data_IF_357374594801
#
_entry.id   IF_357374594801
#
_cell.length_a   1.000
_cell.length_b   1.000
_cell.length_c   1.000
_cell.angle_alpha   90.00
_cell.angle_beta   90.00
_cell.angle_gamma   90.00
#
_symmetry.space_group_name_H-M   'P 1'
#
loop_
_entity.id
_entity.type
_entity.pdbx_description
1 polymer ?
#
# COMPACT_ATOMS: atom_id res chain seq x y z
N UNK A 1 21.21 -13.51 -2.87
CA UNK A 1 20.85 -12.21 -3.62
C UNK A 1 22.36 -11.96 -5.00
N UNK A 2 21.88 -12.20 -6.45
CA UNK A 2 22.84 -12.17 -7.12
C UNK A 2 23.20 -10.87 -7.70
N UNK A 3 22.33 -9.81 -6.95
CA UNK A 3 22.97 -8.35 -7.52
C UNK A 3 23.57 -7.77 -6.33
N UNK A 4 24.01 -7.93 -5.43
CA UNK A 4 24.31 -7.57 -4.57
C UNK A 4 23.81 -6.29 -3.64
N UNK A 5 22.84 -6.35 -4.07
CA UNK A 5 21.37 -5.14 -3.27
C UNK A 5 20.65 -5.67 -2.13
N UNK A 6 20.75 -5.15 -1.46
CA UNK A 6 19.53 -5.58 0.06
C UNK A 6 18.08 -5.94 -0.60
N UNK A 7 17.19 -6.42 0.36
CA UNK A 7 15.75 -6.33 -0.03
C UNK A 7 15.28 -5.30 -0.75
N UNK A 8 14.67 -5.50 -1.60
CA UNK A 8 13.91 -4.09 -2.38
C UNK A 8 12.60 -3.41 -1.54
N UNK A 9 11.91 -2.27 -1.77
CA UNK A 9 11.11 -1.68 -1.02
C UNK A 9 10.26 -2.50 -0.98
N UNK A 10 9.54 -3.65 -1.34
CA UNK A 10 8.63 -4.43 -0.97
C UNK A 10 9.24 -5.18 0.62
N UNK A 11 10.41 -5.23 0.82
CA UNK A 11 10.33 -5.85 2.42
C UNK A 11 10.55 -4.39 3.57
N UNK A 12 10.26 -3.55 3.22
CA UNK A 12 10.64 -2.30 4.26
C UNK A 12 9.63 -2.28 5.93
N UNK A 13 9.56 -3.24 6.05
CA UNK A 13 8.69 -3.77 7.10
C UNK A 13 9.00 -2.82 8.75
N UNK A 14 8.52 -1.57 9.07
CA UNK A 14 8.88 -0.68 10.27
C UNK A 14 7.79 -0.83 11.23
N UNK A 15 6.29 -1.37 11.28
CA UNK A 15 5.17 -1.19 12.27
C UNK A 15 6.05 -2.20 13.59
N UNK A 16 6.51 -3.62 13.05
CA UNK A 16 6.99 -4.20 14.28
C UNK A 16 8.09 -3.00 15.30
N UNK A 17 8.84 -2.56 14.67
CA UNK A 17 9.33 -1.95 15.68
C UNK A 17 8.88 -0.85 15.94
N UNK A 18 7.95 0.31 15.23
CA UNK A 18 7.66 0.97 16.35
C UNK A 18 6.42 0.13 17.10
N UNK A 19 6.47 -0.56 17.31
CA UNK A 19 5.50 -1.40 17.84
C UNK A 19 6.08 -1.39 19.30
N UNK A 20 7.74 -2.07 18.84
CA UNK A 20 8.20 -2.63 19.82
C UNK A 20 8.61 -1.28 20.75
N UNK A 21 9.13 0.00 19.68
CA UNK A 21 9.39 0.95 20.82
C UNK A 21 8.21 1.54 21.49
N UNK A 22 7.08 1.95 21.18
CA UNK A 22 5.98 1.97 21.98
C UNK A 22 5.98 1.13 23.09
N UNK A 23 5.96 -0.01 23.46
CA UNK A 23 5.78 -0.55 24.18
C UNK A 23 7.18 -0.88 25.06
N UNK A 24 8.17 -0.79 24.96
CA UNK A 24 9.46 -0.70 25.79
C UNK A 24 10.33 0.59 25.68
N UNK A 25 9.92 1.50 24.98
CA UNK A 25 10.78 2.67 25.10
C UNK A 25 12.06 2.46 24.31
N UNK A 26 12.11 1.85 23.09
CA UNK A 26 13.66 1.08 22.88
C UNK A 26 14.07 2.71 21.95
N UNK A 27 14.79 3.16 22.35
CA UNK A 27 14.95 4.43 21.52
C UNK A 27 15.83 3.76 19.77
N UNK A 28 16.43 2.81 20.07
CA UNK A 28 17.17 2.06 18.79
C UNK A 28 16.08 1.88 17.84
N UNK A 29 14.83 1.32 18.42
CA UNK A 29 14.08 0.55 17.50
C UNK A 29 13.43 2.15 16.79
N UNK A 30 13.07 2.86 17.72
CA UNK A 30 12.48 4.30 16.86
C UNK A 30 13.36 5.00 15.84
N UNK A 31 14.78 4.55 16.41
CA UNK A 31 15.66 4.91 15.06
C UNK A 31 15.53 4.51 14.06
N UNK A 32 15.41 2.94 13.89
CA UNK A 32 15.63 1.97 13.17
C UNK A 32 13.99 2.65 12.09
N UNK A 33 13.00 2.83 12.68
CA UNK A 33 12.16 3.08 11.73
C UNK A 33 12.22 4.46 10.79
N UNK A 34 12.79 5.45 11.97
CA UNK A 34 13.03 6.87 10.86
C UNK A 34 14.36 6.68 9.61
N UNK A 35 15.24 5.48 10.00
CA UNK A 35 16.65 5.34 9.40
C UNK A 35 15.25 4.39 8.09
N UNK A 36 14.88 3.75 8.01
CA UNK A 36 13.56 3.07 7.21
C UNK A 36 13.33 4.07 6.55
N UNK A 37 12.60 4.70 7.06
CA UNK A 37 11.45 5.76 6.25
C UNK A 37 12.47 6.80 5.24
N UNK A 38 13.69 7.21 5.95
CA UNK A 38 14.38 7.76 5.10
C UNK A 38 14.74 6.76 3.82
N UNK A 39 15.60 5.13 4.69
CA UNK A 39 15.79 4.74 3.35
C UNK A 39 15.10 4.30 1.92
N UNK A 40 13.57 4.29 2.23
CA UNK A 40 12.44 4.05 1.61
C UNK A 40 12.41 5.29 0.65
N UNK A 41 12.68 6.09 1.18
CA UNK A 41 12.28 7.55 0.46
C UNK A 41 13.73 7.55 -0.39
N UNK A 42 14.43 7.06 -0.19
CA UNK A 42 15.91 7.19 -1.34
C UNK A 42 15.02 6.45 -1.84
N UNK A 43 14.95 5.23 -2.03
CA UNK A 43 14.80 4.14 -2.95
C UNK A 43 14.04 4.67 -3.96
N UNK A 44 12.98 5.14 -3.65
CA UNK A 44 11.92 5.75 -4.53
C UNK A 44 11.66 6.85 -4.86
N UNK A 45 12.53 7.91 -4.63
CA UNK A 45 12.59 9.30 -4.99
C UNK A 45 13.96 9.53 -5.59
N UNK A 46 14.88 8.89 -5.05
CA UNK A 46 16.32 9.06 -5.57
C UNK A 46 17.28 10.29 -4.66
N UNK A 47 18.15 10.71 -5.08
CA UNK A 47 19.17 11.70 -4.48
C UNK A 47 18.34 12.87 -4.98
N UNK A 48 18.29 14.07 -4.17
CA UNK A 48 17.62 15.50 -4.27
C UNK A 48 19.19 16.24 -5.60
N UNK A 49 20.11 15.41 -6.12
CA UNK A 49 21.29 15.95 -6.77
C UNK A 49 21.03 16.02 -8.43
N UNK A 50 21.25 16.95 -9.19
CA UNK A 50 20.85 16.97 -10.54
C UNK A 50 21.45 15.51 -11.23
N UNK A 51 22.53 15.16 -11.10
CA UNK A 51 23.21 14.23 -11.69
C UNK A 51 22.36 12.44 -10.61
N UNK A 52 21.58 12.27 -9.91
CA UNK A 52 20.95 11.38 -9.48
C UNK A 52 19.70 11.86 -10.46
N UNK A 53 18.79 12.35 -10.49
CA UNK A 53 17.82 12.84 -11.48
C UNK A 53 17.87 12.29 -12.45
N UNK A 54 19.45 12.81 -12.87
CA UNK A 54 19.34 12.06 -14.31
C UNK A 54 19.36 10.48 -14.78
N UNK A 55 20.08 9.80 -13.56
CA UNK A 55 19.91 8.52 -13.52
C UNK A 55 18.91 7.94 -13.34
N UNK A 56 18.10 8.41 -12.69
CA UNK A 56 16.20 8.21 -12.21
C UNK A 56 15.79 7.93 -13.23
N UNK A 57 16.03 8.99 -14.19
CA UNK A 57 15.21 9.20 -15.70
C UNK A 57 15.19 8.14 -16.41
N UNK A 58 17.07 7.72 -16.29
CA UNK A 58 17.66 6.28 -17.14
C UNK A 58 16.92 5.36 -17.03
N UNK A 59 16.70 5.19 -15.67
CA UNK A 59 15.88 3.78 -14.61
C UNK A 59 14.65 3.64 -14.86
N UNK A 60 14.24 4.97 -15.03
CA UNK A 60 12.30 4.76 -15.59
C UNK A 60 11.78 3.79 -16.42
N UNK A 61 11.17 3.05 -15.70
CA UNK A 61 10.71 1.25 -16.51
C UNK A 61 10.86 0.66 -15.75
N UNK A 62 11.95 0.60 -15.05
CA UNK A 62 12.62 -1.05 -14.24
C UNK A 62 11.49 -0.80 -12.81
N UNK A 63 10.40 -1.97 -12.89
CA UNK A 63 9.90 -3.17 -12.09
C UNK A 63 9.97 -2.79 -10.68
N UNK A 64 8.99 -1.97 -9.93
CA UNK A 64 9.01 -1.97 -8.76
C UNK A 64 9.67 -0.68 -8.14
N UNK A 65 10.24 0.71 -9.00
CA UNK A 65 10.32 1.82 -8.33
C UNK A 65 9.55 2.89 -9.30
N UNK A 66 9.52 3.72 -9.34
CA UNK A 66 8.92 5.37 -9.31
C UNK A 66 9.59 5.39 -10.75
N UNK A 67 8.13 5.53 -11.79
CA UNK A 67 8.82 5.98 -12.66
C UNK A 67 8.52 8.05 -12.87
N UNK A 68 10.18 8.52 -13.27
CA UNK A 68 10.46 9.66 -12.80
C UNK A 68 10.07 10.25 -13.88
N UNK A 69 9.85 10.27 -15.01
CA UNK A 69 9.51 10.88 -16.02
C UNK A 69 8.18 11.29 -15.91
N UNK A 70 6.67 9.91 -15.61
CA UNK A 70 5.68 9.82 -15.53
C UNK A 70 4.90 10.33 -13.99
N UNK A 71 6.12 10.78 -13.29
CA UNK A 71 5.77 10.88 -11.81
C UNK A 71 4.96 10.02 -11.02
N UNK A 72 4.80 8.54 -11.86
CA UNK A 72 3.99 7.86 -11.18
C UNK A 72 4.78 6.52 -10.23
N UNK A 73 4.38 5.90 -9.27
CA UNK A 73 4.51 5.34 -8.57
C UNK A 73 3.63 4.06 -8.87
N UNK A 74 4.50 2.72 -8.62
CA UNK A 74 4.07 0.94 -9.19
C UNK A 74 2.88 0.86 -7.76
N UNK A 75 1.75 0.21 -8.58
CA UNK A 75 0.75 -0.50 -7.68
C UNK A 75 1.03 -1.45 -7.27
N UNK A 76 2.06 -1.37 -6.29
CA UNK A 76 2.73 -3.06 -5.70
C UNK A 76 2.72 -2.80 -4.31
N UNK A 77 3.11 -3.64 -3.74
CA UNK A 77 3.69 -3.82 -2.30
C UNK A 77 4.67 -2.96 -1.86
N UNK A 78 5.85 -2.69 -2.92
CA UNK A 78 7.15 -2.11 -2.40
C UNK A 78 6.50 -0.26 -1.72
N UNK A 79 5.61 0.04 -2.68
CA UNK A 79 4.77 1.52 -2.68
C UNK A 79 4.04 1.30 -1.64
N UNK A 80 3.58 0.86 -1.09
CA UNK A 80 2.35 -0.01 0.24
C UNK A 80 3.10 0.25 1.56
N UNK A 81 3.98 -0.67 1.52
CA UNK A 81 5.00 -0.57 2.46
C UNK A 81 5.73 0.87 2.64
N UNK A 82 5.74 1.60 1.25
CA UNK A 82 6.38 2.98 1.67
C UNK A 82 5.69 3.92 2.08
N UNK A 83 4.28 4.06 2.39
CA UNK A 83 3.37 4.98 2.75
C UNK A 83 3.17 3.99 4.52
N UNK A 84 3.50 3.14 4.31
CA UNK A 84 3.44 2.55 5.93
C UNK A 84 4.52 3.09 7.29
N UNK A 85 5.70 3.04 5.97
CA UNK A 85 7.18 3.41 6.66
C UNK A 85 6.74 4.50 7.04
N UNK A 86 6.34 5.44 5.74
CA UNK A 86 6.45 7.30 6.37
C UNK A 86 4.89 7.61 7.46
N UNK A 87 4.10 6.34 7.56
CA UNK A 87 3.26 6.93 8.51
C UNK A 87 3.50 6.50 9.35
N UNK A 88 4.23 5.52 9.88
CA UNK A 88 4.63 5.08 11.15
C UNK A 88 6.04 6.49 11.80
N UNK A 89 6.71 6.55 10.64
CA UNK A 89 7.57 7.73 11.33
C UNK A 89 6.69 9.32 11.05
N UNK A 90 5.23 9.42 10.85
CA UNK A 90 4.75 9.97 11.14
C UNK A 90 4.36 9.96 13.31
N UNK A 91 3.81 8.80 12.97
CA UNK A 91 3.22 8.73 14.62
C UNK A 91 4.61 8.86 15.64
N UNK A 92 5.94 8.47 15.29
CA UNK A 92 6.58 8.84 16.08
C UNK A 92 7.11 9.80 16.52
N UNK A 93 6.85 11.01 15.17
CA UNK A 93 7.52 12.13 15.39
C UNK A 93 6.78 13.48 14.98
N UNK A 94 5.47 13.49 14.87
CA UNK A 94 4.20 14.36 14.30
C UNK A 94 4.77 15.37 13.13
N UNK A 95 5.45 14.91 12.66
CA UNK A 95 6.20 15.67 11.38
C UNK A 95 5.48 15.74 10.03
N UNK A 96 4.28 16.38 10.12
CA UNK A 96 3.33 16.88 9.11
C UNK A 96 4.25 16.32 7.34
N UNK A 97 5.31 16.42 7.40
CA UNK A 97 5.84 16.03 5.60
C UNK A 97 5.81 14.69 5.08
N UNK A 98 5.75 14.09 6.18
CA UNK A 98 5.47 12.64 5.94
C UNK A 98 3.74 12.55 5.22
N UNK A 99 3.03 13.22 6.10
CA UNK A 99 1.89 12.94 5.44
C UNK A 99 1.51 13.50 4.27
N UNK A 100 2.04 14.79 3.63
CA UNK A 100 1.89 15.85 2.51
C UNK A 100 2.91 14.38 1.71
N UNK A 101 3.87 13.56 1.77
CA UNK A 101 4.39 12.85 1.04
C UNK A 101 3.34 11.92 0.48
N UNK A 102 2.62 10.92 1.72
CA UNK A 102 2.11 9.48 1.62
C UNK A 102 0.69 10.53 0.75
N UNK A 103 0.08 11.66 0.80
CA UNK A 103 -1.05 11.91 -0.45
C UNK A 103 -0.10 12.06 -1.55
N UNK A 104 0.95 12.31 -1.51
CA UNK A 104 1.63 12.56 -2.94
C UNK A 104 1.55 11.15 -3.18
N UNK A 105 2.04 10.18 -2.92
CA UNK A 105 2.38 9.11 -3.66
C UNK A 105 0.66 8.35 -3.53
N UNK A 106 -0.45 8.74 -2.84
CA UNK A 106 -1.60 7.62 -3.66
C UNK A 106 -1.62 8.45 -4.22
N UNK A 107 -2.12 9.33 -4.79
CA UNK A 107 -2.42 10.46 -5.92
C UNK A 107 -1.68 9.95 -7.24
N UNK A 108 -0.59 9.50 -7.17
CA UNK A 108 0.47 9.43 -8.33
C UNK A 108 0.14 7.91 -8.36
N UNK A 109 -0.53 6.86 -7.56
CA UNK A 109 -0.19 5.81 -8.25
C UNK A 109 -1.86 5.23 -8.69
N UNK A 110 -2.97 5.63 -7.89
CA UNK A 110 -4.52 5.66 -8.50
C UNK A 110 -5.45 6.83 -8.10
N UNK A 111 -6.01 6.87 -8.91
CA UNK A 111 -7.37 8.05 -8.91
C UNK A 111 -8.95 7.44 -8.56
N UNK A 112 -9.78 8.45 -8.30
CA UNK A 112 -11.36 7.95 -8.16
C UNK A 112 -11.75 7.52 -9.03
N UNK A 113 -11.29 7.66 -10.52
CA UNK A 113 -11.45 7.02 -12.33
C UNK A 113 -11.17 6.57 -12.51
N UNK A 114 -9.86 5.62 -11.88
CA UNK A 114 -9.07 4.91 -12.78
C UNK A 114 -9.78 3.78 -13.72
N UNK A 115 -9.66 3.53 -14.89
CA UNK A 115 -9.83 2.50 -15.56
C UNK A 115 -9.09 1.29 -14.86
N UNK A 116 -10.27 0.16 -14.03
CA UNK A 116 -9.25 -0.84 -13.83
C UNK A 116 -9.34 -1.95 -14.61
N UNK A 117 -10.17 -1.97 -15.48
CA UNK A 117 -9.73 -2.48 -16.58
C UNK A 117 -8.04 -3.14 -17.53
N UNK A 118 -7.47 -1.76 -17.04
CA UNK A 118 -6.14 -1.53 -17.37
C UNK A 118 -5.17 -2.41 -16.70
N UNK A 119 -5.28 -2.55 -15.55
CA UNK A 119 -4.56 -3.27 -14.53
C UNK A 119 -3.83 -4.42 -14.48
N UNK A 120 -4.40 -4.78 -15.39
CA UNK A 120 -4.38 -6.18 -15.37
C UNK A 120 -4.93 -7.42 -14.51
N UNK A 121 -5.44 -6.64 -13.25
CA UNK A 121 -5.64 -7.99 -12.17
C UNK A 121 -6.09 -9.66 -12.63
N UNK A 122 -6.27 -9.67 -13.08
CA UNK A 122 -6.33 -11.02 -14.38
C UNK A 122 -4.84 -11.82 -13.88
N UNK A 123 -4.14 -11.44 -13.53
CA UNK A 123 -2.45 -11.81 -13.76
C UNK A 123 -2.13 -11.83 -12.14
N UNK A 124 -2.87 -12.44 -11.59
CA UNK A 124 -2.59 -12.76 -10.07
C UNK A 124 -1.53 -12.33 -9.23
N UNK A 125 -0.53 -13.91 -10.10
CA UNK A 125 1.08 -13.83 -9.57
C UNK A 125 1.26 -12.72 -9.68
N UNK A 126 1.14 -11.47 -10.87
CA UNK A 126 2.22 -10.38 -10.74
C UNK A 126 1.47 -8.83 -10.13
N UNK A 127 0.11 -9.17 -9.84
CA UNK A 127 -1.13 -8.41 -9.05
C UNK A 127 -1.37 -7.98 -7.83
N UNK A 128 -1.42 -9.15 -7.44
CA UNK A 128 -1.70 -9.17 -5.93
C UNK A 128 -1.58 -8.41 -4.94
N UNK A 129 -0.19 -8.01 -5.05
CA UNK A 129 0.25 -6.71 -3.85
C UNK A 129 -0.59 -5.38 -4.40
N UNK A 130 -1.57 -5.46 -5.22
CA UNK A 130 -2.30 -4.10 -4.98
C UNK A 130 -3.07 -3.89 -4.00
N UNK A 131 -3.10 -5.56 -3.25
CA UNK A 131 -4.22 -5.07 -1.60
C UNK A 131 -3.37 -4.86 -0.92
N UNK A 132 -1.87 -4.61 -0.79
CA UNK A 132 -0.70 -4.28 0.14
C UNK A 132 -1.06 -2.65 0.34
N UNK A 133 -1.59 -1.98 -0.74
CA UNK A 133 -1.17 -0.47 -1.00
C UNK A 133 -2.28 -0.47 -0.73
N UNK A 134 -3.65 -0.87 -1.30
CA UNK A 134 -4.89 -0.05 -0.85
C UNK A 134 -5.29 -0.14 0.95
N UNK A 135 -4.21 -1.42 2.07
CA UNK A 135 -4.53 -1.31 3.18
C UNK A 135 -3.76 -0.21 4.18
N UNK A 136 -2.64 0.27 2.67
CA UNK A 136 -2.21 1.24 2.76
C UNK A 136 -2.78 2.33 2.83
N UNK A 137 -3.42 2.88 2.22
CA UNK A 137 -4.70 3.88 2.38
C UNK A 137 -5.74 3.81 3.15
N UNK A 138 -6.45 2.76 3.45
CA UNK A 138 -7.14 2.46 4.70
C UNK A 138 -6.45 3.22 5.89
N UNK A 139 -5.11 2.80 6.20
CA UNK A 139 -4.44 3.06 7.36
C UNK A 139 -4.19 5.07 7.12
N UNK A 140 -3.85 5.27 5.97
CA UNK A 140 -3.70 6.64 5.81
C UNK A 140 -4.73 7.74 6.53
N UNK A 141 -6.26 6.48 5.83
CA UNK A 141 -7.51 7.59 6.37
C UNK A 141 -7.72 7.61 7.58
N UNK A 142 -7.65 6.70 8.07
CA UNK A 142 -7.48 6.28 10.04
C UNK A 142 -6.52 7.35 11.03
N UNK A 143 -5.23 7.53 10.12
CA UNK A 143 -4.91 8.67 10.78
C UNK A 143 -5.40 10.02 10.44
N UNK A 144 -5.71 10.39 9.17
CA UNK A 144 -6.37 11.82 9.26
C UNK A 144 -7.93 12.09 9.44
N UNK A 145 -8.22 10.99 10.04
CA UNK A 145 -9.97 10.74 11.05
C UNK A 145 -8.85 10.92 12.31
N UNK A 146 -8.22 10.73 12.91
CA UNK A 146 -7.79 10.87 14.37
C UNK A 146 -7.41 12.16 14.40
N UNK A 147 -6.70 12.51 13.56
CA UNK A 147 -6.44 14.14 13.40
C UNK A 147 -7.67 14.96 12.95
N UNK A 148 -8.53 14.79 13.41
CA UNK A 148 -9.88 15.71 12.55
C UNK A 148 -9.40 16.46 11.39
N UNK A 149 -8.67 15.65 10.00
CA UNK A 149 -8.71 16.09 9.29
C UNK A 149 -9.40 15.60 8.01
N UNK A 150 -10.38 15.61 7.80
CA UNK A 150 -11.43 15.10 6.97
C UNK A 150 -11.37 16.25 5.90
N UNK A 151 -9.98 16.98 5.02
CA UNK A 151 -9.54 17.19 3.92
C UNK A 151 -9.56 16.81 2.64
N UNK A 152 -9.48 17.43 1.90
CA UNK A 152 -9.80 16.80 0.13
C UNK A 152 -8.63 15.83 -0.17
N UNK A 153 -7.72 15.71 0.82
CA UNK A 153 -6.75 14.32 0.92
C UNK A 153 -7.39 13.58 1.36
N UNK A 154 -8.02 13.48 2.39
CA UNK A 154 -8.38 12.36 2.97
C UNK A 154 -10.05 11.89 1.92
N UNK A 155 -10.78 12.81 1.30
CA UNK A 155 -11.37 12.51 0.39
C UNK A 155 -11.13 11.89 -1.10
N UNK A 156 -10.25 12.36 -1.68
CA UNK A 156 -9.26 11.56 -2.65
C UNK A 156 -9.20 10.28 -2.28
N UNK A 157 -8.15 10.13 -1.20
CA UNK A 157 -8.05 8.42 -0.56
C UNK A 157 -8.92 8.00 -0.31
N UNK A 158 -10.04 8.91 0.49
CA UNK A 158 -10.87 7.32 0.09
C UNK A 158 -11.79 7.01 -1.17
N UNK A 159 -12.62 8.11 -2.04
CA UNK A 159 -12.65 7.72 -3.18
C UNK A 159 -12.69 6.60 -3.93
N UNK A 160 -10.95 6.97 -3.95
CA UNK A 160 -10.07 6.39 -4.73
C UNK A 160 -9.84 4.87 -4.30
N UNK A 161 -10.04 4.35 -3.00
CA UNK A 161 -9.89 3.25 -2.35
C UNK A 161 -11.01 2.96 -2.81
N UNK A 162 -12.66 3.07 -2.50
CA UNK A 162 -13.95 2.84 -2.63
C UNK A 162 -14.10 1.93 -4.19
N UNK A 163 -13.72 3.08 -5.47
CA UNK A 163 -13.58 2.77 -6.69
C UNK A 163 -12.84 1.33 -6.24
N UNK A 164 -11.62 1.27 -6.17
CA UNK A 164 -10.60 -0.09 -6.23
C UNK A 164 -11.80 -1.55 -5.56
N UNK A 165 -12.39 -0.88 -4.55
CA UNK A 165 -13.22 -2.40 -3.57
C UNK A 165 -14.25 -2.28 -3.94
N UNK A 166 -15.37 -1.40 -4.83
CA UNK A 166 -16.28 -1.62 -5.77
C UNK A 166 -16.32 -2.60 -6.99
N UNK A 167 -14.65 -2.42 -7.58
CA UNK A 167 -14.35 -3.64 -8.64
C UNK A 167 -14.19 -5.09 -7.99
N UNK A 168 -13.05 -4.77 -6.38
CA UNK A 168 -12.48 -5.76 -6.28
C UNK A 168 -14.62 -7.04 -5.86
N UNK A 169 -15.37 -5.62 -5.08
CA UNK A 169 -16.59 -6.67 -4.94
C UNK A 169 -17.09 -7.19 -6.20
N UNK A 170 -17.20 -7.14 -7.12
CA UNK A 170 -17.82 -7.76 -8.62
C UNK A 170 -16.83 -8.85 -8.87
N UNK A 171 -15.50 -8.32 -8.98
CA UNK A 171 -14.53 -9.05 -10.08
C UNK A 171 -13.35 -10.41 -9.26
N UNK A 172 -13.69 -10.13 -7.94
CA UNK A 172 -12.48 -10.78 -6.88
C UNK A 172 -13.14 -12.05 -6.64
N UNK A 173 -12.21 -13.31 -6.62
CA UNK A 173 -12.60 -14.74 -6.25
C UNK A 173 -11.64 -14.64 -5.32
N UNK A 174 -11.63 -15.99 -4.30
CA UNK A 174 -10.52 -16.80 -3.51
C UNK A 174 -9.19 -16.99 -4.87
N UNK A 175 -8.40 -17.05 -3.97
CA UNK A 175 -7.15 -17.29 -4.72
C UNK A 175 -7.02 -18.79 -5.52
N UNK A 176 -7.10 -19.40 -4.50
CA UNK A 176 -6.82 -21.02 -4.09
C UNK A 176 -8.57 -21.65 -5.29
N UNK A 177 -9.49 -20.49 -4.90
CA UNK A 177 -10.78 -21.01 -6.86
C UNK A 177 -10.06 -21.02 -8.06
N UNK A 178 -8.68 -20.43 -8.07
CA UNK A 178 -8.16 -19.90 -9.12
C UNK A 178 -6.66 -20.72 -9.54
N UNK A 179 -6.73 -21.91 -9.09
CA UNK A 179 -4.96 -22.53 -9.13
C UNK A 179 -4.78 -22.69 -10.58
N UNK A 180 -5.34 -22.28 -11.78
CA UNK A 180 -4.94 -22.44 -12.83
C UNK A 180 -4.07 -20.88 -13.23
N UNK A 181 -4.41 -20.25 -12.56
CA UNK A 181 -3.74 -18.60 -12.30
C UNK A 181 -2.72 -18.58 -11.40
N UNK A 182 -1.95 -19.54 -10.87
CA UNK A 182 -0.85 -19.78 -9.75
C UNK A 182 -0.21 -20.26 -10.50
N UNK A 183 1.22 -19.55 -10.09
CA UNK A 183 2.28 -20.51 -10.37
C UNK A 183 2.68 -21.60 -9.57
N UNK A 184 2.37 -21.25 -8.10
CA UNK A 184 2.72 -22.01 -7.08
C UNK A 184 1.20 -22.14 -5.91
N UNK A 185 0.44 -22.84 -6.23
CA UNK A 185 -0.78 -22.86 -5.51
C UNK A 185 -0.52 -23.10 -4.40
N UNK A 186 -0.31 -22.80 -2.98
CA UNK A 186 -0.13 -23.14 -1.80
C UNK A 186 -1.12 -22.63 -0.63
N UNK A 187 -1.48 -23.11 0.92
CA UNK A 187 -1.98 -22.20 1.64
C UNK A 187 -1.59 -20.78 1.81
N UNK A 188 -0.38 -20.49 1.54
CA UNK A 188 -0.32 -19.48 1.79
C UNK A 188 -0.94 -17.97 1.17
N UNK A 189 -1.43 -18.39 -0.24
CA UNK A 189 -2.70 -17.82 -0.76
C UNK A 189 -3.96 -17.90 -0.04
N UNK A 190 -4.41 -18.90 0.38
CA UNK A 190 -5.01 -18.15 1.52
C UNK A 190 -5.31 -17.36 2.71
N UNK A 191 -3.76 -17.18 3.26
CA UNK A 191 -3.42 -16.51 4.23
C UNK A 191 -3.66 -14.66 3.94
N UNK A 192 -3.24 -14.50 2.18
CA UNK A 192 -3.33 -13.25 1.51
C UNK A 192 -4.87 -12.64 1.23
N UNK A 193 -6.09 -13.61 1.46
CA UNK A 193 -7.31 -13.00 1.56
C UNK A 193 -7.62 -12.43 2.83
N UNK A 194 -6.88 -12.30 3.94
CA UNK A 194 -7.43 -11.34 4.81
C UNK A 194 -6.90 -10.14 4.39
N UNK A 195 -6.62 -10.21 2.92
CA UNK A 195 -5.74 -8.01 2.80
C UNK A 195 -7.15 -7.99 2.07
N UNK A 196 -7.70 -9.01 2.08
CA UNK A 196 -9.40 -8.41 0.74
C UNK A 196 -10.52 -8.34 2.26
N UNK A 197 -10.17 -8.99 3.06
CA UNK A 197 -11.22 -8.94 4.17
C UNK A 197 -11.21 -7.42 4.67
N UNK A 198 -9.70 -7.05 4.97
CA UNK A 198 -9.48 -6.08 5.74
C UNK A 198 -9.94 -4.87 4.72
N UNK A 199 -9.89 -4.92 3.68
CA UNK A 199 -10.28 -3.55 2.67
C UNK A 199 -11.80 -3.70 1.80
N UNK A 200 -12.37 -4.52 2.50
CA UNK A 200 -13.81 -4.58 2.33
C UNK A 200 -14.34 -3.75 3.41
N UNK A 201 -13.86 -4.30 4.94
CA UNK A 201 -14.40 -3.69 6.15
C UNK A 201 -13.83 -2.29 6.02
N UNK A 202 -12.80 -1.50 5.47
CA UNK A 202 -12.13 -0.36 5.22
C UNK A 202 -13.43 0.50 4.52
N UNK A 203 -14.12 -0.33 3.22
CA UNK A 203 -14.29 0.66 2.67
C UNK A 203 -16.19 0.20 3.03
N UNK A 204 -16.53 -0.83 4.25
CA UNK A 204 -18.03 -0.56 4.50
C UNK A 204 -17.70 0.88 5.94
N UNK A 205 -16.85 1.28 6.10
CA UNK A 205 -15.94 1.72 7.16
C UNK A 205 -16.63 3.15 7.09
N UNK A 206 -15.58 3.50 5.60
CA UNK A 206 -15.72 4.73 5.03
C UNK A 206 -16.97 5.40 4.31
N UNK A 207 -17.64 4.65 3.46
CA UNK A 207 -18.24 4.64 3.00
C UNK A 207 -19.33 5.52 3.24
N UNK A 208 -19.69 6.21 2.58
CA UNK A 208 -21.02 7.59 2.78
C UNK A 208 -22.41 6.96 3.09
N UNK A 209 -22.29 5.87 1.91
CA UNK A 209 -23.76 5.27 1.98
C UNK A 209 -23.54 3.55 2.36
N UNK A 210 -23.88 2.85 3.38
CA UNK A 210 -23.54 1.91 3.62
C UNK A 210 -23.74 0.81 2.54
N UNK A 211 -23.01 -0.27 2.26
CA UNK A 211 -23.19 -1.30 1.33
C UNK A 211 -23.05 -2.87 1.98
N UNK A 212 -24.15 -3.16 2.30
CA UNK A 212 -23.66 -4.59 3.11
C UNK A 212 -23.30 -5.38 2.25
N UNK A 213 -23.34 -5.25 0.97
CA UNK A 213 -22.36 -6.60 -0.08
C UNK A 213 -21.42 -6.16 0.46
N UNK A 214 -20.28 -5.36 1.04
CA UNK A 214 -18.92 -5.36 1.41
C UNK A 214 -18.64 -6.15 2.60
N UNK A 215 -19.45 -6.57 3.76
CA UNK A 215 -19.37 -6.99 4.39
C UNK A 215 -19.75 -8.72 4.55
N UNK A 216 -20.51 -9.12 3.42
CA UNK A 216 -21.04 -10.23 3.11
C UNK A 216 -19.74 -10.69 2.07
N UNK A 217 -19.25 -10.04 1.47
CA UNK A 217 -18.02 -10.46 0.50
C UNK A 217 -16.64 -10.67 1.20
N UNK A 218 -16.71 -9.73 2.39
CA UNK A 218 -15.27 -9.82 3.61
C UNK A 218 -15.63 -11.39 4.07
N UNK A 219 -16.92 -11.45 4.69
CA UNK A 219 -17.13 -12.37 5.37
C UNK A 219 -16.99 -14.11 4.61
N UNK A 220 -17.14 -13.75 2.90
CA UNK A 220 -17.19 -15.27 2.28
C UNK A 220 -15.42 -15.21 2.03
N UNK A 221 -14.62 -14.34 2.25
CA UNK A 221 -13.03 -14.31 1.97
C UNK A 221 -13.00 -14.74 2.90
N UNK A 222 -13.58 -14.86 4.29
CA UNK A 222 -12.63 -15.19 5.92
C UNK A 222 -13.16 -16.47 5.68
N UNK A 223 -14.60 -17.17 5.32
CA UNK A 223 -14.80 -18.50 5.27
C UNK A 223 -13.73 -19.36 3.99
N UNK A 224 -13.13 -18.91 3.14
CA UNK A 224 -12.10 -19.33 2.66
C UNK A 224 -10.53 -19.52 3.41
N UNK A 225 -10.10 -19.04 4.29
CA UNK A 225 -9.22 -18.98 4.85
C UNK A 225 -9.20 -20.32 6.47
N UNK A 226 -10.56 -20.30 6.87
CA UNK A 226 -10.61 -21.39 7.73
C UNK A 226 -10.65 -22.75 6.83
#
# INVERSE_FOLDING_TARGET
YTSGGGPGGQHCYTTGLKSHYLLTGNENAKKAVLQLADWITYYFEGSNSFMAKLFAIKQSGNDGVKDHLLEQYPLDRGTGHYIIALLDAYDLTQNRSYLARVFKIISHTIHPNDDISLRDFDNIEATWFYTVFLQSIGRFLLVKEQMNQLDKDFYYARDAMLHYADWMLKNELPYLDQIDKLEFPNTTWAGQELRKVGIFYMAYYYSPIKNEALLEKASYFYQHII
#
